data_IF_038447677119
#
_entry.id   IF_038447677119
#
_cell.length_a   1.000
_cell.length_b   1.000
_cell.length_c   1.000
_cell.angle_alpha   90.00
_cell.angle_beta   90.00
_cell.angle_gamma   90.00
#
_symmetry.space_group_name_H-M   'P 1'
#
loop_
_entity.id
_entity.type
_entity.pdbx_description
1 polymer ?
#
# COMPACT_ATOMS: atom_id res chain seq x y z
N UNK A 1 -17.31 -4.36 -14.38
CA UNK A 1 -16.11 -3.86 -13.73
C UNK A 1 -16.14 -3.02 -12.80
N UNK A 2 -15.42 -3.32 -11.34
CA UNK A 2 -15.10 -2.22 -10.39
C UNK A 2 -13.85 -1.52 -11.10
N UNK A 3 -14.10 -0.67 -11.55
CA UNK A 3 -13.02 0.37 -12.43
C UNK A 3 -11.56 0.12 -11.35
N UNK A 4 -10.70 0.20 -11.50
CA UNK A 4 -9.05 -0.16 -10.63
C UNK A 4 -8.36 1.23 -10.69
N UNK A 5 -7.86 1.75 -9.30
CA UNK A 5 -7.39 2.83 -9.27
C UNK A 5 -6.09 3.00 -10.16
N UNK A 6 -5.89 4.50 -10.98
CA UNK A 6 -5.07 4.70 -11.54
C UNK A 6 -4.02 4.94 -11.19
N UNK A 7 -3.92 5.63 -9.84
CA UNK A 7 -2.95 6.07 -9.01
C UNK A 7 -1.59 5.46 -8.85
N UNK A 8 -2.15 4.34 -8.06
CA UNK A 8 -1.13 2.89 -8.03
C UNK A 8 -0.39 2.37 -9.00
N UNK A 9 -0.93 2.35 -10.16
CA UNK A 9 -0.31 2.06 -11.35
C UNK A 9 0.66 2.75 -11.90
N UNK A 10 0.57 4.15 -11.96
CA UNK A 10 1.31 5.63 -12.43
C UNK A 10 2.57 4.95 -11.35
N UNK A 11 2.71 5.15 -10.17
CA UNK A 11 3.71 5.33 -9.40
C UNK A 11 4.97 3.89 -9.26
N UNK A 12 3.79 2.80 -9.52
CA UNK A 12 4.50 1.60 -9.78
C UNK A 12 5.01 1.07 -11.35
N UNK A 13 4.94 2.10 -12.57
CA UNK A 13 5.06 1.96 -13.70
C UNK A 13 6.87 1.92 -13.96
N UNK A 14 7.05 2.66 -13.23
CA UNK A 14 9.01 2.68 -13.17
C UNK A 14 9.68 1.61 -12.51
N UNK A 15 9.32 0.60 -11.63
CA UNK A 15 9.55 -0.27 -10.68
C UNK A 15 10.33 -1.04 -11.30
N UNK A 16 11.55 -1.35 -11.15
CA UNK A 16 12.50 -2.76 -11.33
C UNK A 16 11.67 -3.61 -10.68
N UNK A 17 12.03 -4.70 -11.19
CA UNK A 17 12.16 -5.77 -10.29
C UNK A 17 12.73 -6.10 -9.26
N UNK A 18 13.97 -5.38 -8.64
CA UNK A 18 14.19 -5.93 -7.80
C UNK A 18 13.76 -4.13 -6.75
N UNK A 19 13.34 -3.36 -7.19
CA UNK A 19 12.19 -2.85 -6.50
C UNK A 19 11.29 -3.41 -6.14
N UNK A 20 10.57 -4.25 -6.40
CA UNK A 20 9.28 -4.74 -6.70
C UNK A 20 9.63 -5.68 -5.33
N UNK A 21 10.45 -6.90 -5.54
CA UNK A 21 10.87 -8.03 -4.44
C UNK A 21 11.58 -7.06 -2.85
N UNK A 22 11.86 -5.51 -2.98
CA UNK A 22 11.75 -4.74 -1.63
C UNK A 22 10.32 -4.37 -0.94
N UNK A 23 9.27 -4.30 -1.67
CA UNK A 23 8.24 -4.18 -1.91
C UNK A 23 8.33 -2.98 -1.48
N UNK A 24 8.61 -1.94 -2.64
CA UNK A 24 8.75 -0.44 -2.97
C UNK A 24 7.48 -0.05 -3.50
N UNK A 25 6.78 -1.00 -4.02
CA UNK A 25 5.46 -0.66 -4.81
C UNK A 25 4.56 -0.17 -3.62
N UNK A 26 3.39 0.64 -3.95
CA UNK A 26 2.43 1.67 -3.64
C UNK A 26 0.87 0.90 -3.88
N UNK A 27 0.19 0.23 -2.87
CA UNK A 27 -1.20 0.21 -2.98
C UNK A 27 -1.85 1.26 -2.27
N UNK A 28 -3.30 1.03 -3.10
CA UNK A 28 -4.49 2.24 -2.95
C UNK A 28 -5.27 1.76 -1.97
N UNK A 29 -5.88 2.50 -1.30
CA UNK A 29 -7.14 1.83 -0.17
C UNK A 29 -7.86 0.86 -1.03
N UNK A 30 -8.46 0.70 -2.11
CA UNK A 30 -8.95 -0.65 -2.79
C UNK A 30 -8.64 -1.60 -2.51
N UNK A 31 -7.17 -1.70 -3.22
CA UNK A 31 -5.88 -2.46 -3.07
C UNK A 31 -6.15 -3.26 -1.79
N UNK A 32 -5.67 -2.26 -0.44
CA UNK A 32 -5.59 -3.01 0.56
C UNK A 32 -6.81 -3.22 1.60
N UNK A 33 -7.83 -3.13 0.68
CA UNK A 33 -8.87 -3.71 1.46
C UNK A 33 -9.58 -4.95 0.80
N UNK A 34 -8.83 -5.06 -0.42
CA UNK A 34 -9.05 -6.58 -1.42
C UNK A 34 -7.83 -7.73 -0.80
N UNK A 35 -7.19 -6.93 -0.15
CA UNK A 35 -6.21 -8.11 0.22
C UNK A 35 -5.95 -7.89 1.80
N UNK A 36 -6.27 -7.24 2.55
CA UNK A 36 -6.25 -7.39 4.29
C UNK A 36 -7.54 -7.49 4.31
N UNK A 37 -7.98 -8.24 5.43
CA UNK A 37 -9.37 -8.23 6.46
C UNK A 37 -9.42 -7.16 6.76
N UNK A 38 -9.31 -5.82 6.73
CA UNK A 38 -9.80 -4.42 7.00
C UNK A 38 -10.58 -3.48 6.15
N UNK A 39 -11.34 -3.06 6.80
CA UNK A 39 -11.94 -2.00 5.80
C UNK A 39 -10.76 -0.94 5.61
N UNK A 40 -11.08 0.01 4.40
CA UNK A 40 -10.15 0.85 4.10
C UNK A 40 -10.39 1.78 4.93
N UNK A 41 -11.25 2.06 5.84
CA UNK A 41 -11.72 2.90 6.80
C UNK A 41 -10.22 3.04 7.94
N UNK A 42 -10.57 1.95 7.90
CA UNK A 42 -9.55 1.55 9.26
C UNK A 42 -8.07 1.86 8.83
N UNK A 43 -7.79 1.34 8.06
CA UNK A 43 -6.17 1.76 6.87
C UNK A 43 -6.20 2.87 7.51
N UNK A 44 -7.10 4.15 6.46
CA UNK A 44 -7.04 5.18 6.89
C UNK A 44 -6.54 5.95 8.14
N UNK A 45 -7.30 5.30 9.09
CA UNK A 45 -7.11 5.60 10.42
C UNK A 45 -6.05 5.76 10.85
N UNK A 46 -5.52 4.36 10.63
CA UNK A 46 -3.87 3.97 10.98
C UNK A 46 -2.90 4.86 10.65
N UNK A 47 -3.25 5.39 9.10
CA UNK A 47 -2.53 6.72 8.32
C UNK A 47 -2.74 7.75 9.17
N UNK A 48 -4.10 8.58 9.21
CA UNK A 48 -4.25 8.89 10.17
C UNK A 48 -3.58 9.61 11.23
N UNK A 49 -3.57 8.61 12.40
CA UNK A 49 -2.87 8.39 13.58
C UNK A 49 -1.48 8.07 13.36
N UNK A 50 -0.59 7.92 12.38
CA UNK A 50 1.00 8.29 12.63
C UNK A 50 1.21 6.61 12.78
N UNK A 51 0.19 5.43 12.63
CA UNK A 51 0.45 4.33 12.85
C UNK A 51 1.45 3.63 11.42
N UNK A 52 0.39 3.77 9.97
CA UNK A 52 1.28 3.52 9.01
C UNK A 52 2.15 4.75 8.00
N UNK A 53 2.92 4.82 7.67
CA UNK A 53 2.92 5.51 6.62
C UNK A 53 2.65 6.02 5.42
N UNK A 54 1.72 6.94 5.07
CA UNK A 54 0.80 6.59 3.84
C UNK A 54 0.97 8.35 3.22
N UNK A 55 1.24 7.59 1.76
CA UNK A 55 1.37 9.24 1.21
C UNK A 55 0.01 9.51 0.37
N UNK A 56 -0.50 10.63 0.20
CA UNK A 56 -2.00 11.45 -0.28
C UNK A 56 -1.49 11.86 -1.43
N UNK A 57 -1.87 11.08 -2.45
CA UNK A 57 -1.74 11.51 -4.32
C UNK A 57 -2.85 11.51 -4.83
N UNK A 58 -3.48 12.89 -5.48
CA UNK A 58 -4.66 13.40 -6.20
C UNK A 58 -5.70 12.87 -5.61
N UNK A 59 -5.87 12.68 -4.06
CA UNK A 59 -6.97 12.59 -3.54
C UNK A 59 -7.04 11.37 -2.77
N UNK A 60 -5.99 10.14 -3.36
CA UNK A 60 -5.61 8.96 -3.13
C UNK A 60 -5.20 8.86 -1.68
N UNK A 61 -5.58 7.99 -1.14
CA UNK A 61 -4.36 7.38 -0.06
C UNK A 61 -3.82 6.14 -0.83
N UNK A 62 -2.18 6.28 -0.53
CA UNK A 62 -1.40 5.26 -0.96
C UNK A 62 -0.50 4.42 0.46
N UNK A 63 -0.19 3.76 0.74
CA UNK A 63 0.51 3.04 1.21
C UNK A 63 1.85 1.95 0.58
N UNK A 64 2.85 2.08 1.17
CA UNK A 64 3.79 0.98 0.48
C UNK A 64 3.48 0.30 1.43
N UNK A 65 4.24 -1.11 0.52
CA UNK A 65 3.81 -2.66 1.10
C UNK A 65 4.89 -2.71 1.98
N UNK A 66 6.23 -2.30 1.90
CA UNK A 66 7.18 -1.92 2.95
C UNK A 66 6.31 -1.64 4.52
N UNK A 67 5.93 -0.52 4.06
CA UNK A 67 5.60 0.20 5.42
C UNK A 67 4.32 -0.48 6.39
N UNK A 68 3.39 -1.47 5.21
CA UNK A 68 2.30 -1.92 5.95
C UNK A 68 2.95 -3.44 6.37
N UNK A 69 3.50 -3.79 6.16
CA UNK A 69 4.18 -5.42 6.80
C UNK A 69 4.92 -4.55 7.95
N UNK A 70 5.82 -3.48 7.95
CA UNK A 70 6.54 -3.62 9.37
C UNK A 70 5.22 -3.02 10.45
N UNK A 71 3.80 -2.30 10.17
CA UNK A 71 3.20 -1.97 10.69
C UNK A 71 2.55 -3.53 10.92
N UNK A 72 2.27 -4.25 10.40
CA UNK A 72 1.50 -5.60 10.77
C UNK A 72 2.92 -6.68 11.16
N UNK A 73 4.38 -5.67 11.65
CA UNK A 73 5.34 -7.12 12.87
C UNK A 73 5.84 -8.17 12.00
N UNK A 74 5.67 -7.81 10.43
CA UNK A 74 6.82 -8.79 9.39
C UNK A 74 7.35 -7.70 8.86
N UNK A 75 8.62 -9.39 8.21
CA UNK A 75 9.23 -8.28 7.53
C UNK A 75 9.09 -8.37 6.13
N UNK A 76 8.90 -7.92 5.20
CA UNK A 76 8.56 -7.86 3.78
C UNK A 76 9.46 -8.90 3.20
N UNK A 77 10.64 -9.01 3.56
CA UNK A 77 11.71 -10.48 3.20
C UNK A 77 11.54 -11.89 3.64
N UNK A 78 9.89 -11.78 4.38
CA UNK A 78 10.03 -13.21 5.31
C UNK A 78 8.40 -13.69 4.35
N UNK A 79 8.10 -13.12 3.20
CA UNK A 79 7.60 -13.92 2.33
C UNK A 79 7.92 -14.39 1.08
N UNK A 80 9.13 -14.43 1.02
CA UNK A 80 9.54 -14.98 -0.16
C UNK A 80 10.38 -16.40 -0.27
#
# INVERSE_FOLDING_TARGET
MPKRPVVSRVMNEKLSEREWKKGLYYLGMKELEEWLPWKARNIRRYIQKGKIKGIKVKGNWLVRMNDLYKFLGKKYEDLE
#
